data_IF_031447369989
#
_entry.id   IF_031447369989
#
_cell.length_a   1.000
_cell.length_b   1.000
_cell.length_c   1.000
_cell.angle_alpha   90.00
_cell.angle_beta   90.00
_cell.angle_gamma   90.00
#
_symmetry.space_group_name_H-M   'P 1'
#
loop_
_entity.id
_entity.type
_entity.pdbx_description
1 polymer ?
#
# COMPACT_ATOMS: atom_id res chain seq x y z
N UNK A 1 -10.65 -14.94 2.62
CA UNK A 1 -9.13 -15.41 2.82
C UNK A 1 -8.56 -15.85 2.07
N UNK A 2 -7.53 -15.17 2.02
CA UNK A 2 -6.27 -15.71 0.51
C UNK A 2 -5.34 -16.29 1.84
N UNK A 3 -5.03 -17.62 1.55
CA UNK A 3 -4.18 -18.37 2.71
C UNK A 3 -2.87 -17.98 1.37
N UNK A 4 -1.84 -17.67 2.11
CA UNK A 4 -0.53 -17.69 2.17
C UNK A 4 0.27 -18.70 2.45
N UNK A 5 0.87 -19.52 0.91
CA UNK A 5 1.75 -20.53 0.82
C UNK A 5 2.85 -20.23 1.45
N UNK A 6 3.79 -20.85 2.34
CA UNK A 6 5.09 -21.07 3.06
C UNK A 6 6.28 -21.26 1.54
N UNK A 7 7.22 -20.90 1.90
CA UNK A 7 8.21 -21.37 1.17
C UNK A 7 8.47 -20.11 -0.10
N UNK A 8 9.63 -19.85 0.00
CA UNK A 8 11.31 -20.45 -0.65
C UNK A 8 12.25 -19.57 -0.50
N UNK A 9 13.08 -20.31 0.40
CA UNK A 9 14.56 -19.30 1.11
C UNK A 9 15.74 -19.30 -0.22
N UNK A 10 15.21 -19.11 -1.28
CA UNK A 10 16.24 -19.23 -2.34
C UNK A 10 17.03 -17.27 -2.57
N UNK A 11 15.89 -16.79 -2.42
CA UNK A 11 16.21 -15.51 -2.77
C UNK A 11 17.61 -14.35 -1.63
N UNK A 12 16.99 -15.01 -0.72
CA UNK A 12 18.28 -14.88 0.82
C UNK A 12 19.72 -14.57 -0.01
N UNK A 13 19.86 -15.47 -0.83
CA UNK A 13 21.39 -16.08 -0.86
C UNK A 13 22.11 -14.81 -2.27
N UNK A 14 20.81 -13.91 -3.21
CA UNK A 14 21.71 -13.09 -3.91
C UNK A 14 21.64 -11.45 -3.34
N UNK A 15 21.08 -11.31 -2.46
CA UNK A 15 21.31 -10.07 -2.05
C UNK A 15 22.16 -9.54 -1.17
N UNK A 16 23.27 -10.58 -0.49
CA UNK A 16 24.08 -10.10 0.55
C UNK A 16 25.16 -9.39 0.12
N UNK A 17 25.62 -8.66 -1.10
CA UNK A 17 26.35 -8.06 -1.42
C UNK A 17 26.25 -6.77 -2.08
N UNK A 18 24.48 -6.00 -2.10
CA UNK A 18 24.49 -4.59 -2.22
C UNK A 18 23.35 -4.71 -1.43
N UNK A 19 23.76 -3.85 -0.19
CA UNK A 19 22.86 -2.60 0.56
C UNK A 19 23.26 -3.20 2.30
N UNK A 20 24.59 -2.87 2.50
CA UNK A 20 24.77 -2.40 3.90
C UNK A 20 25.03 -0.79 4.19
N UNK A 21 23.56 -0.38 4.31
CA UNK A 21 23.75 1.34 4.62
C UNK A 21 23.25 1.10 6.26
N UNK A 22 24.37 1.15 6.56
CA UNK A 22 24.11 1.21 7.97
C UNK A 22 24.19 2.00 8.51
N UNK A 23 22.89 2.62 8.85
CA UNK A 23 22.86 3.76 9.43
C UNK A 23 21.21 4.41 9.82
N UNK A 24 20.77 3.63 10.99
CA UNK A 24 19.07 4.21 11.05
C UNK A 24 18.39 5.42 11.06
N UNK A 25 18.60 5.82 9.64
CA UNK A 25 17.80 7.06 8.94
C UNK A 25 16.60 6.73 9.26
N UNK A 26 16.10 7.12 10.04
CA UNK A 26 13.93 7.09 10.51
C UNK A 26 14.22 7.78 8.91
N UNK A 27 12.78 6.72 8.39
CA UNK A 27 12.50 6.92 7.39
C UNK A 27 11.70 8.18 6.90
N UNK A 28 12.21 8.47 5.70
CA UNK A 28 11.20 10.03 5.42
C UNK A 28 9.48 10.06 5.77
N UNK A 29 9.02 10.42 6.38
CA UNK A 29 7.59 10.21 6.38
C UNK A 29 6.79 10.35 5.17
N UNK A 30 7.43 10.80 3.83
CA UNK A 30 6.78 10.80 2.82
C UNK A 30 7.06 9.51 2.16
N UNK A 31 8.03 8.80 2.13
CA UNK A 31 8.11 7.29 2.06
C UNK A 31 7.08 6.69 2.63
N UNK A 32 6.94 6.72 3.91
CA UNK A 32 6.13 5.97 4.36
C UNK A 32 4.22 6.05 3.91
N UNK A 33 3.61 7.20 4.10
CA UNK A 33 2.57 7.30 3.93
C UNK A 33 2.50 7.24 2.07
N UNK A 34 3.08 7.64 1.39
CA UNK A 34 3.39 6.76 0.26
C UNK A 34 3.04 5.66 0.07
N UNK A 35 4.07 4.67 0.58
CA UNK A 35 3.96 3.31 0.33
C UNK A 35 2.37 2.64 1.19
N UNK A 36 2.01 3.50 1.67
CA UNK A 36 0.61 2.95 3.09
C UNK A 36 -0.57 3.34 1.55
N UNK A 37 -0.44 4.48 0.91
CA UNK A 37 -2.01 4.94 -0.02
C UNK A 37 -1.72 3.39 -0.91
N UNK A 38 -0.05 3.09 -1.78
CA UNK A 38 0.16 2.37 -2.81
C UNK A 38 -0.37 1.16 -1.86
N UNK A 39 -0.05 0.30 -1.24
CA UNK A 39 -0.32 -0.72 -0.67
C UNK A 39 -2.19 -0.40 -0.31
N UNK A 40 -2.67 0.38 -0.11
CA UNK A 40 -4.05 0.09 0.51
C UNK A 40 -4.89 0.38 -1.07
N UNK A 41 -4.50 1.12 -2.08
CA UNK A 41 -5.11 0.78 -3.33
C UNK A 41 -4.79 -0.46 -4.22
N UNK A 42 -3.61 -1.43 -3.80
CA UNK A 42 -3.36 -2.48 -4.20
C UNK A 42 -4.16 -3.20 -3.33
N UNK A 43 -4.57 -3.29 -2.39
CA UNK A 43 -5.43 -4.06 -1.89
C UNK A 43 -6.60 -4.39 -1.70
N UNK A 44 -7.51 -3.37 -2.23
CA UNK A 44 -8.42 -2.72 -2.49
C UNK A 44 -8.73 -3.15 -4.49
N UNK A 45 -7.67 -3.59 -5.13
CA UNK A 45 -7.86 -3.23 -6.76
C UNK A 45 -8.10 -5.34 -6.57
N UNK A 46 -6.71 -5.49 -5.27
CA UNK A 46 -6.87 -7.13 -5.53
C UNK A 46 -8.25 -7.81 -4.41
N UNK A 47 -8.79 -7.17 -4.23
CA UNK A 47 -9.83 -7.08 -3.76
C UNK A 47 -10.89 -7.37 -5.12
N UNK A 48 -10.85 -6.09 -5.48
CA UNK A 48 -12.38 -6.26 -6.89
C UNK A 48 -11.77 -7.06 -7.67
N UNK A 49 -10.96 -7.65 -8.12
CA UNK A 49 -10.86 -8.68 -9.32
C UNK A 49 -10.36 -10.29 -8.60
N UNK A 50 -10.72 -10.54 -7.20
CA UNK A 50 -11.02 -11.51 -6.80
C UNK A 50 -8.97 -12.07 -7.07
N UNK A 51 -8.01 -11.36 -6.64
CA UNK A 51 -6.62 -11.65 -6.64
C UNK A 51 -6.21 -11.81 -8.39
N UNK A 52 -6.83 -11.52 -9.50
CA UNK A 52 -6.56 -11.13 -11.17
C UNK A 52 -6.17 -10.03 -11.07
N UNK A 53 -5.46 -9.40 -10.52
CA UNK A 53 -5.04 -7.85 -10.85
C UNK A 53 -4.21 -7.45 -11.73
N UNK A 54 -3.21 -8.46 -12.42
CA UNK A 54 -2.10 -8.80 -13.05
C UNK A 54 -1.99 -8.24 -14.77
N UNK A 55 -3.48 -8.21 -14.95
CA UNK A 55 -3.84 -7.67 -16.61
C UNK A 55 -3.09 -5.91 -16.63
N UNK A 56 -2.97 -5.93 -17.98
CA UNK A 56 -2.68 -4.25 -18.28
C UNK A 56 -3.57 -3.04 -18.47
N UNK A 57 -5.18 -3.62 -18.14
CA UNK A 57 -6.56 -2.43 -18.07
C UNK A 57 -6.00 -2.18 -16.25
N UNK A 58 -6.11 -3.11 -15.60
CA UNK A 58 -6.23 -3.40 -13.95
C UNK A 58 -5.12 -2.87 -13.61
N UNK A 59 -3.70 -2.77 -14.10
CA UNK A 59 -2.74 -1.46 -13.26
C UNK A 59 -2.63 -0.79 -14.32
N UNK A 60 -3.08 -0.30 -14.93
CA UNK A 60 -3.35 1.42 -15.58
C UNK A 60 -4.34 2.01 -14.31
N UNK A 61 -5.67 1.07 -14.28
CA UNK A 61 -6.44 1.64 -13.09
C UNK A 61 -5.86 1.88 -11.42
N UNK A 62 -4.86 0.71 -11.54
CA UNK A 62 -4.15 0.76 -10.31
C UNK A 62 -3.48 2.36 -9.83
N UNK A 63 -2.92 2.58 -11.17
CA UNK A 63 -2.09 3.85 -11.53
C UNK A 63 -3.04 5.10 -11.36
N UNK A 64 -3.76 4.90 -12.20
CA UNK A 64 -4.90 5.84 -11.82
C UNK A 64 -5.41 6.41 -10.54
N UNK A 65 -6.01 5.32 -10.18
CA UNK A 65 -6.22 5.17 -8.48
C UNK A 65 -5.26 5.88 -7.58
N UNK A 66 -4.27 5.45 -7.76
CA UNK A 66 -3.38 6.06 -6.79
C UNK A 66 -2.55 7.23 -7.09
N UNK A 67 -2.85 8.14 -6.02
CA UNK A 67 -2.19 9.79 -6.56
C UNK A 67 -0.74 9.57 -6.50
N UNK A 68 -0.23 8.93 -5.77
CA UNK A 68 1.18 8.73 -5.20
C UNK A 68 1.89 8.17 -6.69
N UNK A 69 1.50 7.34 -7.88
CA UNK A 69 1.28 6.77 -8.64
C UNK A 69 1.88 7.56 -9.90
N UNK A 70 0.50 8.34 -9.99
CA UNK A 70 -0.31 9.19 -10.98
C UNK A 70 0.53 10.46 -11.32
N UNK A 71 0.42 11.32 -10.41
CA UNK A 71 0.51 12.66 -10.03
C UNK A 71 1.75 13.12 -8.79
N UNK A 72 2.47 12.27 -8.05
CA UNK A 72 3.69 12.19 -7.61
C UNK A 72 2.87 13.04 -6.34
N UNK A 73 1.61 12.79 -5.48
CA UNK A 73 1.23 13.08 -4.77
C UNK A 73 2.19 13.26 -3.32
N UNK A 74 2.56 14.28 -2.27
CA UNK A 74 3.39 13.67 -0.94
C UNK A 74 2.38 14.23 0.23
N UNK A 75 1.95 12.61 0.84
CA UNK A 75 0.87 13.35 2.17
C UNK A 75 1.85 14.01 3.13
N UNK A 76 1.19 14.50 3.77
CA UNK A 76 2.29 15.36 4.96
C UNK A 76 1.76 14.43 6.09
N UNK A 77 1.15 13.53 6.63
CA UNK A 77 0.45 12.54 7.72
C UNK A 77 -0.07 11.52 7.15
N UNK A 78 -0.32 10.78 7.99
CA UNK A 78 -0.92 9.46 7.78
C UNK A 78 -2.72 9.70 7.79
N UNK A 79 -3.40 10.30 8.64
CA UNK A 79 -4.52 10.59 8.54
C UNK A 79 -4.61 11.19 7.32
N UNK A 80 -4.10 12.02 7.01
CA UNK A 80 -4.68 12.98 5.11
C UNK A 80 -4.40 11.63 3.80
N UNK A 81 -3.08 10.96 4.52
CA UNK A 81 -2.97 9.40 3.91
C UNK A 81 -4.29 8.45 3.77
N UNK A 82 -5.17 8.13 4.87
CA UNK A 82 -6.04 7.20 5.25
C UNK A 82 -7.36 7.67 4.72
N UNK A 83 -7.62 9.28 4.36
CA UNK A 83 -8.70 10.04 3.84
C UNK A 83 -8.28 9.98 2.44
N UNK A 84 -7.52 9.96 2.00
CA UNK A 84 -7.09 9.96 0.23
C UNK A 84 -7.54 8.16 -0.15
N UNK A 85 -6.80 7.34 0.58
CA UNK A 85 -6.96 6.21 0.28
C UNK A 85 -8.71 5.94 0.62
N UNK A 86 -9.05 6.29 1.87
CA UNK A 86 -10.71 6.03 1.78
C UNK A 86 -11.94 7.27 0.67
N UNK A 87 -11.31 8.30 0.07
CA UNK A 87 -11.88 8.84 -0.43
C UNK A 87 -11.69 8.21 -2.46
N UNK A 88 -10.55 7.71 -2.79
CA UNK A 88 -10.19 6.61 -3.57
C UNK A 88 -10.76 5.17 -4.04
N UNK A 89 -11.42 4.62 -2.80
CA UNK A 89 -11.60 3.21 -2.20
C UNK A 89 -13.19 3.02 -1.69
N UNK A 90 -13.53 4.14 -1.16
CA UNK A 90 -15.31 3.97 -0.78
C UNK A 90 -15.12 3.23 -0.01
N UNK A 91 -13.53 2.91 0.88
CA UNK A 91 -13.76 1.84 1.71
C UNK A 91 -12.44 1.75 2.98
N UNK A 92 -12.70 1.04 4.17
CA UNK A 92 -11.77 1.31 5.25
C UNK A 92 -11.01 -0.12 4.95
N UNK A 93 -11.35 -0.80 4.50
CA UNK A 93 -11.34 -2.35 4.57
C UNK A 93 -9.66 -2.31 3.72
N UNK A 94 -9.78 -1.47 2.47
CA UNK A 94 -8.27 -1.49 2.24
C UNK A 94 -7.09 -1.18 2.77
N UNK A 95 -7.80 0.01 3.67
CA UNK A 95 -6.54 0.60 4.74
C UNK A 95 -6.21 -0.58 6.19
N UNK A 96 -7.25 -1.63 6.55
CA UNK A 96 -6.84 -2.85 7.11
C UNK A 96 -6.32 -3.92 6.63
N UNK A 97 -6.39 -4.24 5.66
CA UNK A 97 -5.72 -4.86 4.78
C UNK A 97 -3.94 -4.56 4.23
N UNK A 98 -3.96 -3.74 4.25
CA UNK A 98 -2.84 -2.49 4.08
C UNK A 98 -1.85 -2.84 5.16
N UNK A 99 -2.57 -2.93 6.80
CA UNK A 99 -1.97 -2.76 7.93
C UNK A 99 -1.44 -4.19 7.87
N UNK A 100 -2.12 -5.04 7.44
CA UNK A 100 -2.02 -6.61 7.87
C UNK A 100 -0.78 -6.88 6.81
N UNK A 101 -0.60 -6.38 5.80
CA UNK A 101 0.48 -6.42 4.73
C UNK A 101 1.71 -6.04 5.91
N UNK A 102 1.72 -5.05 6.11
CA UNK A 102 2.93 -4.35 7.29
C UNK A 102 3.20 -5.32 8.41
N UNK A 103 2.62 -5.71 8.62
CA UNK A 103 2.02 -6.70 10.03
C UNK A 103 3.82 -7.85 9.38
N UNK A 104 3.25 -8.27 8.63
CA UNK A 104 4.76 -9.24 7.74
C UNK A 104 5.67 -8.38 6.87
N UNK A 105 6.78 -7.88 7.63
CA UNK A 105 7.86 -7.87 6.03
C UNK A 105 7.67 -8.85 4.60
N UNK A 106 7.59 -9.42 4.80
CA UNK A 106 7.63 -10.46 3.57
C UNK A 106 6.48 -10.30 2.83
N UNK A 107 5.59 -10.27 3.47
CA UNK A 107 4.03 -9.91 3.09
C UNK A 107 4.50 -8.42 1.82
N UNK A 108 4.71 -7.40 3.01
CA UNK A 108 5.05 -6.30 2.25
C UNK A 108 6.10 -5.88 0.70
N UNK A 109 7.10 -7.16 1.06
CA UNK A 109 8.19 -6.76 -0.06
C UNK A 109 7.59 -8.02 -1.18
N UNK A 110 6.84 -9.00 -0.91
CA UNK A 110 6.43 -9.70 -2.11
C UNK A 110 5.38 -9.00 -2.68
N UNK A 111 4.17 -7.93 -2.01
CA UNK A 111 3.76 -6.75 -3.05
C UNK A 111 3.81 -6.16 -3.48
N UNK A 112 5.29 -4.92 -2.88
CA UNK A 112 6.30 -4.13 -3.71
C UNK A 112 6.87 -5.07 -5.44
N UNK A 113 7.14 -6.25 -4.74
CA UNK A 113 7.83 -6.50 -5.82
C UNK A 113 7.03 -7.55 -7.08
N UNK A 114 6.14 -7.40 -6.88
CA UNK A 114 5.03 -8.00 -7.76
C UNK A 114 4.51 -7.16 -8.29
N UNK A 115 3.65 -6.06 -7.77
CA UNK A 115 3.80 -5.09 -8.60
C UNK A 115 4.57 -4.15 -9.23
N UNK A 116 5.91 -4.20 -8.93
CA UNK A 116 6.83 -3.47 -9.63
C UNK A 116 7.06 -4.16 -10.46
N UNK A 117 7.01 -5.65 -11.22
CA UNK A 117 7.11 -6.64 -12.15
C UNK A 117 6.07 -6.45 -12.83
N UNK A 118 4.96 -6.54 -12.03
CA UNK A 118 3.52 -6.50 -13.31
C UNK A 118 3.27 -4.99 -13.86
N UNK A 119 4.11 -3.76 -13.33
CA UNK A 119 4.07 -2.98 -13.89
C UNK A 119 4.96 -2.67 -14.92
N UNK A 120 6.28 -3.35 -14.77
CA UNK A 120 7.50 -3.48 -16.06
C UNK A 120 6.96 -4.37 -16.99
N UNK A 121 5.79 -5.14 -16.69
CA UNK A 121 5.78 -6.00 -18.08
C UNK A 121 4.70 -5.30 -19.14
N UNK A 122 3.83 -4.50 -17.91
CA UNK A 122 2.90 -3.83 -18.61
C UNK A 122 3.20 -2.53 -19.46
N UNK A 123 4.72 -2.62 -19.75
CA UNK A 123 5.57 -1.53 -19.71
C UNK A 123 4.77 -0.75 -21.17
N UNK A 124 3.61 -0.16 -22.09
CA UNK A 124 2.67 0.31 -22.83
C UNK A 124 2.75 1.58 -22.46
N UNK A 125 3.23 2.42 -21.36
CA UNK A 125 3.17 3.82 -21.09
C UNK A 125 4.26 4.20 -20.18
N UNK A 126 4.98 5.52 -20.82
CA UNK A 126 5.85 6.20 -19.52
C UNK A 126 4.96 6.49 -18.11
N UNK A 127 4.16 6.32 -18.18
CA UNK A 127 3.09 6.82 -16.99
C UNK A 127 3.44 5.24 -15.91
N UNK A 128 3.54 3.93 -16.83
CA UNK A 128 3.23 2.72 -15.82
C UNK A 128 5.13 2.10 -15.90
N UNK A 129 5.81 2.70 -16.71
CA UNK A 129 7.33 2.81 -16.30
C UNK A 129 7.57 3.46 -15.17
N UNK A 130 7.07 4.64 -15.00
CA UNK A 130 7.54 5.44 -14.04
C UNK A 130 6.95 5.29 -12.60
N UNK A 131 5.58 4.77 -12.76
CA UNK A 131 5.13 3.99 -11.35
C UNK A 131 5.69 2.52 -11.63
N UNK A 132 6.76 1.57 -12.42
CA UNK A 132 6.99 0.61 -11.98
C UNK A 132 8.42 1.16 -10.72
N UNK A 133 9.17 2.46 -11.10
CA UNK A 133 10.16 2.49 -10.34
C UNK A 133 9.64 3.00 -9.11
N UNK A 134 9.01 3.84 -9.18
CA UNK A 134 8.10 3.75 -7.52
C UNK A 134 8.02 2.94 -6.92
N UNK A 135 7.55 1.77 -7.48
CA UNK A 135 7.34 0.57 -5.96
C UNK A 135 8.40 -0.38 -6.12
N UNK A 136 9.27 -0.02 -7.00
CA UNK A 136 10.50 -0.89 -6.87
C UNK A 136 11.63 -0.18 -6.04
N UNK A 137 11.31 1.24 -5.39
CA UNK A 137 11.66 2.16 -4.66
C UNK A 137 11.40 1.76 -3.40
N UNK A 138 9.86 1.40 -2.97
CA UNK A 138 9.20 1.34 -2.19
C UNK A 138 9.34 -0.55 -1.63
N UNK A 139 10.32 -1.53 -2.29
CA UNK A 139 9.90 -2.66 -2.07
C UNK A 139 11.67 -2.24 -1.46
N UNK A 140 12.57 -1.51 -1.78
CA UNK A 140 13.76 -1.36 -1.54
C UNK A 140 14.02 -0.70 0.26
N UNK A 141 12.70 0.17 0.17
CA UNK A 141 12.75 0.91 1.71
C UNK A 141 12.47 -0.42 2.21
N UNK A 142 11.27 -1.05 2.31
CA UNK A 142 10.93 -2.42 2.82
C UNK A 142 11.75 -2.99 3.61
N UNK A 143 13.01 -3.62 2.33
CA UNK A 143 13.97 -3.93 2.91
C UNK A 143 14.67 -3.84 3.97
N UNK A 144 15.17 -2.27 3.80
CA UNK A 144 15.38 -1.65 4.84
C UNK A 144 14.74 -1.45 6.14
N UNK A 145 13.77 -1.97 6.16
CA UNK A 145 13.19 -1.75 7.76
C UNK A 145 13.59 -2.89 8.38
N UNK A 146 13.36 -2.49 9.64
CA UNK A 146 12.88 -3.79 10.48
C UNK A 146 11.43 -4.11 10.59
N UNK A 147 11.66 -5.47 11.42
CA UNK A 147 9.79 -6.22 11.43
C UNK A 147 9.40 -5.01 12.24
N UNK A 148 10.12 -4.62 13.41
CA UNK A 148 9.13 -4.25 14.36
C UNK A 148 9.08 -2.99 13.93
N UNK A 149 9.63 -2.11 13.31
CA UNK A 149 9.38 -0.57 12.74
C UNK A 149 8.05 -0.59 11.87
N UNK A 150 7.99 -1.76 11.30
CA UNK A 150 6.89 -1.92 10.29
C UNK A 150 5.34 -2.86 10.79
N UNK A 151 5.38 -3.17 12.04
CA UNK A 151 4.60 -3.73 12.85
C UNK A 151 4.03 -2.58 13.53
N UNK A 152 4.57 -1.43 14.05
CA UNK A 152 4.44 -0.68 14.28
C UNK A 152 3.52 0.82 13.70
N UNK A 153 3.84 0.90 12.33
CA UNK A 153 3.32 0.92 11.21
C UNK A 153 1.78 1.10 10.84
N UNK A 154 2.10 -1.04 11.10
CA UNK A 154 0.73 -1.42 11.34
C UNK A 154 -0.66 -0.99 11.62
N UNK A 155 0.19 -0.74 13.51
CA UNK A 155 -0.73 -0.50 14.50
C UNK A 155 -0.99 1.08 14.42
N UNK A 156 -0.09 2.15 13.84
CA UNK A 156 -0.55 3.35 13.40
C UNK A 156 -1.91 3.13 12.13
N UNK A 157 -1.84 2.86 11.04
CA UNK A 157 -2.80 2.52 10.33
C UNK A 157 -4.04 2.29 10.90
N UNK A 158 -4.59 1.19 11.42
CA UNK A 158 -5.12 0.65 12.14
C UNK A 158 -5.56 1.61 13.36
N UNK A 159 -4.99 2.28 14.41
CA UNK A 159 -5.40 2.97 15.04
C UNK A 159 -6.23 4.58 13.93
N UNK A 160 -5.02 5.03 12.86
CA UNK A 160 -5.95 6.00 12.33
C UNK A 160 -7.23 5.75 11.24
N UNK A 161 -7.77 4.21 11.07
CA UNK A 161 -8.30 3.61 10.56
C UNK A 161 -9.64 3.21 11.49
N UNK A 162 -9.64 3.52 12.55
CA UNK A 162 -10.57 3.41 13.73
C UNK A 162 -10.83 4.78 14.04
N UNK A 163 -10.22 5.86 14.04
CA UNK A 163 -10.44 7.09 14.15
C UNK A 163 -11.33 7.63 12.88
N UNK A 164 -10.77 7.33 11.21
CA UNK A 164 -11.97 8.06 10.18
C UNK A 164 -12.56 7.09 10.35
N UNK A 165 -12.78 5.55 10.76
CA UNK A 165 -14.54 4.85 10.99
C UNK A 165 -15.53 5.92 11.83
N UNK A 166 -15.04 6.84 13.22
CA UNK A 166 -15.98 7.40 14.22
C UNK A 166 -15.91 8.65 13.12
N UNK A 167 -15.39 9.07 12.86
CA UNK A 167 -15.81 10.66 11.52
C UNK A 167 -16.39 10.20 10.40
N UNK A 168 -16.75 9.20 10.21
CA UNK A 168 -17.44 8.55 8.96
C UNK A 168 -18.69 7.95 9.55
N UNK A 169 -18.25 7.01 10.65
CA UNK A 169 -19.43 6.23 10.88
C UNK A 169 -20.30 7.40 11.29
N UNK A 170 -19.99 8.56 12.40
CA UNK A 170 -20.77 9.62 13.00
C UNK A 170 -21.66 10.36 12.03
N UNK A 171 -21.43 11.03 11.02
CA UNK A 171 -22.02 10.95 10.03
C UNK A 171 -23.16 10.40 9.14
N UNK A 172 -23.31 9.43 9.85
CA UNK A 172 -24.64 8.44 8.56
C UNK A 172 -25.67 8.37 10.20
N UNK A 173 -25.40 8.95 11.49
CA UNK A 173 -25.98 8.79 12.50
C UNK A 173 -27.21 10.05 12.34
N UNK A 174 -27.26 10.74 11.93
CA UNK A 174 -28.07 11.72 12.10
C UNK A 174 -29.07 11.64 10.48
N UNK A 175 -30.01 11.05 10.19
CA UNK A 175 -31.34 11.36 9.43
C UNK A 175 -32.52 10.62 9.87
N UNK A 176 -33.02 11.34 11.37
CA UNK A 176 -34.33 10.82 11.49
C UNK A 176 -35.21 11.31 10.20
N UNK A 177 -35.97 10.45 9.41
CA UNK A 177 -36.57 10.88 8.21
C UNK A 177 -38.20 10.55 8.89
N UNK A 178 -38.89 10.93 10.13
CA UNK A 178 -40.20 11.25 10.85
C UNK A 178 -40.64 12.17 9.40
N UNK A 179 -41.49 10.78 8.65
CA UNK A 179 -42.57 11.03 7.36
C UNK A 179 -43.81 10.96 8.52
N UNK A 180 -44.12 11.81 8.61
CA UNK A 180 -45.80 11.89 8.73
C UNK A 180 -46.57 11.48 7.34
#
# INVERSE_FOLDING_TARGET
>A
WWEFPAGDDEWSSRLSSQATIRGARKASPLVVFSAVEVTSIFCYMARLYNGDWKDTETLVELVNKSPVLSCDERYKDLPSTARSCFQQTGSLTSLRDAAKVFEQRQCALRVFRELAEALAKGKKSTRTRLASKKVEFFATWVEGQSSLELTLLAQKINSETEELQLVTGGLNGEVDVHVP
#
